data_IF_837785768227
#
_entry.id   IF_837785768227
#
_cell.length_a   1.000
_cell.length_b   1.000
_cell.length_c   1.000
_cell.angle_alpha   90.00
_cell.angle_beta   90.00
_cell.angle_gamma   90.00
#
_symmetry.space_group_name_H-M   'P 1'
#
loop_
_entity.id
_entity.type
_entity.pdbx_description
1 polymer ?
#
# COMPACT_ATOMS: atom_id res chain seq x y z
N UNK A 1 -10.59 -21.29 12.08
CA UNK A 1 -9.72 -21.29 10.55
C UNK A 1 -10.60 -22.13 9.54
N UNK A 2 -11.43 -22.78 9.66
CA UNK A 2 -12.38 -23.35 8.56
C UNK A 2 -13.23 -22.17 8.11
N UNK A 3 -13.67 -21.45 8.83
CA UNK A 3 -14.69 -20.31 8.30
C UNK A 3 -14.23 -19.03 7.46
N UNK A 4 -12.70 -19.03 7.99
CA UNK A 4 -11.66 -18.19 7.01
C UNK A 4 -11.18 -18.56 5.56
N UNK A 5 -11.10 -19.93 5.92
CA UNK A 5 -10.87 -21.07 4.88
C UNK A 5 -11.61 -20.48 3.21
N UNK A 6 -13.13 -20.95 4.13
CA UNK A 6 -14.41 -20.84 2.76
C UNK A 6 -14.80 -19.26 3.08
N UNK A 7 -14.70 -18.10 3.74
CA UNK A 7 -15.09 -16.87 2.98
C UNK A 7 -14.31 -16.59 2.59
N UNK A 8 -12.46 -17.19 1.91
CA UNK A 8 -11.59 -16.58 1.30
C UNK A 8 -11.89 -17.53 -0.22
N UNK A 9 -12.36 -18.67 -0.01
CA UNK A 9 -12.84 -19.23 -1.26
C UNK A 9 -13.76 -18.79 -1.76
N UNK A 10 -14.92 -18.50 -1.32
CA UNK A 10 -16.37 -17.76 -1.84
C UNK A 10 -16.13 -16.59 -2.34
N UNK A 11 -15.04 -15.76 -1.72
CA UNK A 11 -14.88 -14.38 -2.28
C UNK A 11 -13.83 -14.52 -3.81
N UNK A 12 -13.05 -15.08 -4.18
CA UNK A 12 -12.48 -15.58 -4.67
C UNK A 12 -13.47 -16.34 -6.16
N UNK A 13 -14.02 -17.14 -5.62
CA UNK A 13 -14.97 -17.40 -6.53
C UNK A 13 -15.83 -16.86 -7.23
N UNK A 14 -16.35 -15.94 -6.36
CA UNK A 14 -17.49 -14.94 -6.47
C UNK A 14 -16.64 -13.55 -7.60
N UNK A 15 -15.18 -13.30 -7.62
CA UNK A 15 -14.71 -12.65 -8.30
C UNK A 15 -14.36 -12.82 -9.45
N UNK A 16 -14.10 -14.10 -9.96
CA UNK A 16 -14.00 -15.23 -11.19
C UNK A 16 -15.17 -14.93 -11.79
N UNK A 17 -16.12 -15.63 -10.90
CA UNK A 17 -17.69 -15.76 -11.69
C UNK A 17 -17.82 -14.17 -12.51
N UNK A 18 -17.77 -13.08 -11.74
CA UNK A 18 -18.30 -11.99 -12.21
C UNK A 18 -17.26 -11.66 -13.22
N UNK A 19 -16.04 -11.89 -12.96
CA UNK A 19 -14.94 -11.88 -14.28
C UNK A 19 -15.38 -12.38 -15.25
N UNK A 20 -15.44 -13.44 -15.57
CA UNK A 20 -16.05 -14.10 -16.78
C UNK A 20 -17.29 -14.00 -17.01
N UNK A 21 -18.18 -14.07 -16.51
CA UNK A 21 -19.94 -13.11 -16.92
C UNK A 21 -19.52 -11.83 -17.80
N UNK A 22 -18.79 -11.23 -16.99
CA UNK A 22 -18.93 -9.73 -17.87
C UNK A 22 -17.71 -9.95 -18.79
N UNK A 23 -16.79 -10.68 -19.18
CA UNK A 23 -16.23 -11.23 -20.03
C UNK A 23 -17.03 -11.68 -21.85
N UNK A 24 -17.75 -12.86 -21.13
CA UNK A 24 -18.94 -13.58 -21.68
C UNK A 24 -19.98 -12.52 -22.18
N UNK A 25 -20.64 -12.24 -21.59
CA UNK A 25 -21.60 -11.03 -21.73
C UNK A 25 -21.05 -10.02 -22.97
N UNK A 26 -20.11 -9.50 -22.71
CA UNK A 26 -19.25 -8.63 -23.15
C UNK A 26 -19.15 -7.96 -24.88
N UNK A 27 -19.95 -7.89 -25.87
CA UNK A 27 -19.95 -8.11 -27.23
C UNK A 27 -18.68 -7.38 -28.06
N UNK A 28 -17.79 -8.04 -27.75
CA UNK A 28 -15.97 -7.93 -27.92
C UNK A 28 -15.84 -8.47 -29.54
N UNK A 29 -16.63 -8.50 -30.64
CA UNK A 29 -17.06 -9.28 -31.90
C UNK A 29 -15.75 -8.88 -32.74
N UNK A 30 -15.67 -7.20 -32.91
CA UNK A 30 -14.68 -6.75 -33.58
C UNK A 30 -13.10 -6.05 -32.73
N UNK A 31 -11.95 -7.08 -32.84
CA UNK A 31 -10.93 -6.33 -32.51
C UNK A 31 -10.67 -5.42 -33.83
N UNK A 32 -10.42 -4.22 -33.66
CA UNK A 32 -10.18 -3.00 -34.38
C UNK A 32 -9.06 -2.05 -33.55
N UNK A 33 -7.80 -1.97 -34.39
CA UNK A 33 -6.68 -1.45 -33.96
C UNK A 33 -7.19 -0.48 -32.93
N UNK A 34 -7.65 0.77 -33.66
CA UNK A 34 -7.86 1.41 -32.72
C UNK A 34 -8.43 1.75 -31.84
N UNK A 35 -9.31 0.46 -31.29
CA UNK A 35 -9.70 0.07 -29.88
C UNK A 35 -8.78 -0.59 -29.10
N UNK A 36 -7.70 -1.28 -30.03
CA UNK A 36 -6.66 -1.74 -29.02
C UNK A 36 -5.21 -0.79 -28.91
N UNK A 37 -5.43 0.52 -29.56
CA UNK A 37 -4.45 1.44 -29.39
C UNK A 37 -4.24 2.35 -27.99
N UNK A 38 -3.46 2.78 -27.61
CA UNK A 38 -3.50 3.15 -26.10
C UNK A 38 -4.02 4.59 -26.45
N UNK A 39 -4.85 4.76 -25.51
CA UNK A 39 -5.72 6.11 -25.26
C UNK A 39 -4.99 7.49 -24.63
N UNK A 40 -4.48 8.65 -25.00
CA UNK A 40 -4.32 9.84 -24.65
C UNK A 40 -5.01 10.89 -25.31
N UNK A 41 -6.42 11.14 -24.51
CA UNK A 41 -7.26 12.04 -24.95
C UNK A 41 -7.80 12.57 -26.07
N UNK A 42 -7.78 11.09 -27.23
CA UNK A 42 -8.00 11.37 -28.79
C UNK A 42 -7.23 11.95 -29.40
N UNK A 43 -5.74 11.80 -28.95
CA UNK A 43 -4.26 11.81 -29.13
C UNK A 43 -3.58 10.65 -29.63
N UNK A 44 -3.01 10.32 -30.53
CA UNK A 44 -1.88 9.73 -30.71
C UNK A 44 -0.91 9.85 -29.60
N UNK A 45 -0.16 8.87 -29.17
CA UNK A 45 0.55 9.06 -27.67
C UNK A 45 1.59 9.57 -28.14
N UNK A 46 2.55 10.50 -27.55
CA UNK A 46 4.05 11.05 -27.78
C UNK A 46 4.70 10.60 -27.32
N UNK A 47 4.53 9.84 -26.84
CA UNK A 47 5.92 8.45 -26.75
C UNK A 47 5.47 7.83 -25.33
N UNK A 48 6.28 6.84 -24.82
CA UNK A 48 5.97 5.58 -24.24
C UNK A 48 5.23 6.23 -22.48
N UNK A 49 4.41 5.44 -21.69
CA UNK A 49 3.73 5.38 -21.29
C UNK A 49 4.85 5.40 -19.49
N UNK A 50 5.74 4.93 -20.18
CA UNK A 50 7.18 4.83 -19.14
C UNK A 50 8.22 6.04 -18.86
N UNK A 51 7.24 7.16 -18.34
CA UNK A 51 8.06 8.38 -17.98
C UNK A 51 9.02 8.00 -16.43
N UNK A 52 9.86 9.11 -16.86
CA UNK A 52 10.89 9.37 -15.21
C UNK A 52 9.80 9.79 -14.25
N UNK A 53 10.44 8.67 -13.33
CA UNK A 53 9.51 8.52 -11.96
C UNK A 53 9.95 9.77 -11.35
N UNK A 54 9.09 10.70 -10.22
CA UNK A 54 9.75 11.66 -9.63
C UNK A 54 10.65 10.89 -8.14
N UNK A 55 11.20 11.65 -7.90
CA UNK A 55 12.24 11.00 -6.90
C UNK A 55 11.65 10.87 -5.48
N UNK A 56 10.89 11.88 -5.15
CA UNK A 56 10.09 12.19 -3.92
C UNK A 56 9.21 11.01 -3.77
N UNK A 57 8.39 10.31 -4.99
CA UNK A 57 7.45 9.70 -4.44
C UNK A 57 8.40 8.53 -3.92
N UNK A 58 9.66 8.08 -4.77
CA UNK A 58 9.89 7.47 -4.37
C UNK A 58 10.58 6.99 -2.97
N UNK A 59 11.23 8.22 -2.39
CA UNK A 59 11.20 8.34 -0.71
C UNK A 59 10.40 8.27 0.38
N UNK A 60 9.18 8.79 -0.11
CA UNK A 60 7.55 8.82 0.62
C UNK A 60 7.69 6.88 0.72
N UNK A 61 7.56 6.44 -0.28
CA UNK A 61 7.77 4.56 -0.42
C UNK A 61 9.04 4.30 0.60
N UNK A 62 10.07 4.49 0.40
CA UNK A 62 10.98 4.24 1.64
C UNK A 62 10.67 4.18 2.88
N UNK A 63 10.26 5.81 3.40
CA UNK A 63 9.80 5.78 4.62
C UNK A 63 8.42 5.18 4.90
N UNK A 64 7.63 4.95 3.85
CA UNK A 64 6.48 4.49 4.84
C UNK A 64 6.92 2.60 4.48
N UNK A 65 7.44 2.07 4.37
CA UNK A 65 8.12 0.43 4.71
C UNK A 65 8.99 0.71 5.92
N UNK A 66 10.02 1.74 6.35
CA UNK A 66 10.64 2.04 7.62
C UNK A 66 9.19 2.01 8.86
N UNK A 67 8.54 2.91 8.34
CA UNK A 67 7.40 3.02 9.14
C UNK A 67 6.22 1.44 9.72
N UNK A 68 6.55 0.78 8.63
CA UNK A 68 5.44 -0.57 8.50
C UNK A 68 6.08 -1.24 9.19
N UNK A 69 7.51 -1.76 9.03
CA UNK A 69 8.18 -2.42 10.24
C UNK A 69 8.43 -1.85 11.79
N UNK A 70 8.38 -0.84 11.87
CA UNK A 70 8.24 0.11 13.17
C UNK A 70 7.18 -0.17 13.80
N UNK A 71 5.87 -0.34 13.45
CA UNK A 71 4.32 -0.32 13.24
C UNK A 71 4.21 -1.75 13.79
N UNK A 72 4.76 -3.00 13.22
CA UNK A 72 4.82 -4.43 13.65
C UNK A 72 5.40 -4.35 14.79
N UNK A 73 6.68 -3.60 15.23
CA UNK A 73 7.22 -4.23 16.33
C UNK A 73 6.30 -3.57 17.51
N UNK A 74 5.58 -2.23 17.23
CA UNK A 74 4.66 -1.57 18.35
C UNK A 74 3.43 -2.89 18.57
N UNK A 75 2.97 -3.38 17.89
CA UNK A 75 2.25 -4.77 17.98
C UNK A 75 1.64 -5.41 18.73
N UNK A 76 3.17 -6.20 19.14
CA UNK A 76 3.52 -6.96 20.28
C UNK A 76 3.13 -6.31 22.05
N UNK A 77 3.23 -4.51 21.83
CA UNK A 77 3.62 -4.26 23.46
C UNK A 77 1.51 -4.35 23.24
N UNK A 78 0.96 -3.81 22.49
CA UNK A 78 -0.15 -4.18 22.97
C UNK A 78 -1.19 -5.69 23.78
N UNK A 79 -0.49 -6.51 23.52
CA UNK A 79 -0.61 -8.17 23.91
C UNK A 79 0.37 -8.79 25.11
N UNK A 80 1.43 -8.03 25.43
CA UNK A 80 2.53 -8.45 26.32
C UNK A 80 2.32 -7.79 27.53
N UNK A 81 0.74 -7.03 28.21
CA UNK A 81 0.71 -6.56 29.05
C UNK A 81 0.72 -6.77 30.11
N UNK A 82 0.03 -8.26 30.10
CA UNK A 82 -0.52 -9.15 30.97
C UNK A 82 0.90 -10.17 31.64
N UNK A 83 1.87 -10.32 31.02
CA UNK A 83 3.04 -11.03 30.84
C UNK A 83 3.98 -10.31 31.31
N UNK A 84 4.32 -9.94 31.57
CA UNK A 84 5.52 -8.76 31.80
C UNK A 84 5.07 -7.45 32.51
N UNK A 85 6.19 -7.61 33.81
CA UNK A 85 6.26 -6.45 34.49
C UNK A 85 5.70 -4.83 33.66
N UNK A 86 4.61 -3.86 34.47
CA UNK A 86 4.04 -2.91 34.28
C UNK A 86 5.00 -1.79 33.86
N UNK A 87 6.16 -1.49 34.67
CA UNK A 87 7.18 -0.73 35.22
C UNK A 87 8.01 -1.25 33.70
N UNK A 88 8.49 -1.94 33.30
CA UNK A 88 9.43 -2.11 32.27
C UNK A 88 8.28 -2.13 30.82
N UNK A 89 7.42 -2.93 30.84
CA UNK A 89 6.03 -2.36 29.51
C UNK A 89 6.10 -1.15 29.50
N UNK A 90 6.07 0.04 30.44
CA UNK A 90 5.82 1.35 30.37
C UNK A 90 7.36 2.17 29.64
N UNK A 91 8.45 1.88 30.34
CA UNK A 91 9.87 2.30 30.04
C UNK A 91 9.87 1.97 28.48
N UNK A 92 9.64 0.98 28.15
CA UNK A 92 10.26 0.30 26.91
C UNK A 92 9.11 0.90 26.19
N UNK A 93 7.70 1.27 26.05
CA UNK A 93 6.92 1.73 25.25
C UNK A 93 7.34 3.06 25.43
N UNK A 94 7.28 3.88 26.51
CA UNK A 94 7.75 5.45 26.29
C UNK A 94 9.19 5.59 25.12
N UNK A 95 10.10 4.55 25.52
CA UNK A 95 10.98 4.86 24.65
C UNK A 95 10.73 4.53 22.81
N UNK A 96 10.48 3.75 23.01
CA UNK A 96 10.07 3.37 21.62
C UNK A 96 9.60 4.28 20.86
N UNK A 97 8.36 4.66 21.56
CA UNK A 97 7.05 6.09 20.72
C UNK A 97 8.22 7.10 20.58
N UNK A 98 9.07 7.42 21.53
CA UNK A 98 10.00 8.82 21.52
C UNK A 98 10.81 8.29 19.85
N UNK A 99 11.58 7.03 20.02
CA UNK A 99 12.69 7.26 18.86
C UNK A 99 11.58 7.38 17.47
N UNK A 100 10.17 6.71 17.22
CA UNK A 100 9.63 7.08 16.27
C UNK A 100 9.39 8.58 16.08
N UNK A 101 8.50 9.23 17.06
CA UNK A 101 8.69 10.65 16.76
C UNK A 101 9.87 11.42 16.53
N UNK A 102 11.21 10.99 17.18
CA UNK A 102 12.39 11.72 16.77
C UNK A 102 12.93 11.18 15.22
N UNK A 103 12.59 10.27 14.79
CA UNK A 103 12.75 9.90 13.36
C UNK A 103 12.03 10.54 12.17
N UNK A 104 10.61 10.52 12.81
CA UNK A 104 9.55 11.52 12.20
C UNK A 104 10.08 12.61 11.92
N UNK A 105 10.34 13.71 12.89
CA UNK A 105 10.85 14.77 12.89
C UNK A 105 11.98 15.16 12.02
N UNK A 106 12.97 14.13 12.62
CA UNK A 106 14.33 14.21 11.64
C UNK A 106 14.05 14.46 9.63
N UNK A 107 13.32 13.61 9.32
CA UNK A 107 12.65 13.34 8.35
C UNK A 107 12.22 14.50 7.72
N UNK A 108 11.04 14.84 8.54
CA UNK A 108 10.67 16.33 8.22
C UNK A 108 11.69 17.30 8.41
N UNK A 109 12.48 17.51 8.88
CA UNK A 109 13.20 18.93 9.24
C UNK A 109 14.33 18.70 7.46
N UNK A 110 14.56 17.21 7.09
CA UNK A 110 15.12 17.18 6.10
C UNK A 110 14.39 17.29 4.90
N UNK A 111 13.25 17.82 5.11
CA UNK A 111 11.79 18.16 3.56
C UNK A 111 11.55 17.19 2.83
N UNK A 112 12.09 15.56 3.13
CA UNK A 112 11.40 14.66 2.70
C UNK A 112 9.91 14.23 2.74
N UNK A 113 9.09 14.90 3.42
CA UNK A 113 7.96 15.24 3.33
C UNK A 113 7.36 16.34 2.90
N UNK A 114 7.99 17.27 2.57
CA UNK A 114 7.65 18.61 1.76
C UNK A 114 7.18 18.42 0.33
N UNK A 115 5.76 18.78 0.01
CA UNK A 115 5.64 18.33 -1.41
C UNK A 115 5.95 19.94 -2.28
N UNK A 116 6.08 20.13 -3.29
CA UNK A 116 6.41 21.23 -4.24
C UNK A 116 5.00 22.59 -3.90
N UNK A 117 5.53 23.78 -3.67
CA UNK A 117 5.38 24.58 -3.81
C UNK A 117 6.19 25.12 -5.20
#
# INVERSE_FOLDING_TARGET
MIIIMSSILITILLATIVMTLASLLSKKMIIDREKSSPYECGFDPKGSARLPFSLRFFLIAVIFLIFDVEITLLLPLASIIHITNIYSWMITGIIFLLVLLFGLYYEWYQGALDWSN
#
